data_IF_042494952343
#
_entry.id   IF_042494952343
#
_cell.length_a   1.000
_cell.length_b   1.000
_cell.length_c   1.000
_cell.angle_alpha   90.00
_cell.angle_beta   90.00
_cell.angle_gamma   90.00
#
_symmetry.space_group_name_H-M   'P 1'
#
loop_
_entity.id
_entity.type
_entity.pdbx_description
1 polymer ?
#
# COMPACT_ATOMS: atom_id res chain seq x y z
N UNK A 1 -7.31 -26.55 -12.78
CA UNK A 1 -7.69 -25.97 -11.02
C UNK A 1 -7.19 -26.86 -10.16
N UNK A 2 -6.37 -27.76 -10.38
CA UNK A 2 -5.44 -28.75 -9.35
C UNK A 2 -3.74 -28.55 -9.46
N UNK A 3 -3.40 -27.29 -10.56
CA UNK A 3 -1.40 -27.01 -10.18
C UNK A 3 -0.77 -26.69 -9.28
N UNK A 4 -1.85 -25.25 -8.97
CA UNK A 4 -1.41 -24.17 -8.11
C UNK A 4 -0.84 -24.61 -6.57
N UNK A 5 -1.06 -25.68 -6.21
CA UNK A 5 -0.49 -25.99 -4.83
C UNK A 5 0.73 -27.28 -4.80
N UNK A 6 1.12 -28.00 -5.83
CA UNK A 6 2.57 -28.57 -6.30
C UNK A 6 3.26 -27.50 -6.26
N UNK A 7 3.50 -26.59 -7.42
CA UNK A 7 4.43 -25.74 -7.56
C UNK A 7 5.20 -24.74 -5.99
N UNK A 8 4.30 -24.80 -5.53
CA UNK A 8 4.69 -23.85 -4.10
C UNK A 8 5.04 -24.45 -3.27
N UNK A 9 5.37 -26.14 -3.23
CA UNK A 9 5.97 -27.17 -2.69
C UNK A 9 7.09 -27.64 -3.42
N UNK A 10 6.78 -27.65 -4.70
CA UNK A 10 7.71 -28.07 -5.57
C UNK A 10 8.87 -27.04 -5.85
N UNK A 11 8.79 -26.41 -7.17
CA UNK A 11 9.71 -25.70 -7.62
C UNK A 11 9.74 -24.08 -6.55
N UNK A 12 9.29 -23.84 -5.70
CA UNK A 12 9.25 -22.14 -4.93
C UNK A 12 9.16 -22.58 -3.59
N UNK A 13 9.55 -24.00 -3.13
CA UNK A 13 9.90 -23.92 -1.98
C UNK A 13 10.49 -23.52 -1.33
N UNK A 14 12.03 -23.44 -1.61
CA UNK A 14 13.70 -22.76 -1.10
C UNK A 14 13.10 -20.84 -1.17
N UNK A 15 11.98 -20.31 -1.54
CA UNK A 15 12.36 -19.24 -1.70
C UNK A 15 13.66 -18.38 -2.38
N UNK A 16 13.96 -17.14 -1.90
CA UNK A 16 14.97 -16.36 -2.43
C UNK A 16 15.59 -15.93 -1.60
N UNK A 17 15.55 -16.66 -0.53
CA UNK A 17 16.50 -16.20 1.18
C UNK A 17 17.94 -17.15 1.04
N UNK A 18 18.50 -17.00 -0.11
CA UNK A 18 19.69 -17.84 0.02
C UNK A 18 20.76 -17.37 -1.25
N UNK A 19 22.02 -17.96 -1.15
CA UNK A 19 23.17 -17.60 -2.07
C UNK A 19 22.98 -17.96 -3.80
N UNK A 20 22.17 -18.60 -3.98
CA UNK A 20 21.51 -19.25 -5.31
C UNK A 20 19.95 -19.43 -5.06
N UNK A 21 19.45 -19.25 -5.85
CA UNK A 21 17.49 -19.23 -5.90
C UNK A 21 17.45 -19.63 -7.63
N UNK A 22 16.58 -20.47 -7.67
CA UNK A 22 15.66 -20.65 -8.92
C UNK A 22 14.72 -19.98 -8.93
N UNK A 23 14.71 -19.21 -10.28
CA UNK A 23 12.99 -18.26 -10.69
C UNK A 23 12.80 -18.45 -11.77
N UNK A 24 11.74 -18.26 -12.26
CA UNK A 24 11.26 -18.29 -13.50
C UNK A 24 11.59 -17.32 -14.42
N UNK A 25 12.15 -17.76 -15.50
CA UNK A 25 12.71 -16.69 -16.60
C UNK A 25 11.76 -15.72 -16.68
N UNK A 26 10.28 -16.11 -17.04
CA UNK A 26 9.51 -14.81 -17.21
C UNK A 26 9.24 -14.04 -16.37
N UNK A 27 9.92 -14.07 -14.86
CA UNK A 27 9.74 -13.00 -13.64
C UNK A 27 10.73 -12.25 -13.97
N UNK A 28 12.10 -12.52 -14.54
CA UNK A 28 13.25 -12.03 -14.33
C UNK A 28 12.89 -10.66 -15.41
N UNK A 29 13.30 -9.39 -15.10
CA UNK A 29 13.33 -8.07 -15.33
C UNK A 29 15.00 -7.39 -15.52
N UNK A 30 15.13 -6.80 -16.59
CA UNK A 30 16.67 -6.62 -16.62
C UNK A 30 16.51 -5.33 -15.87
N UNK A 31 17.66 -5.24 -14.92
CA UNK A 31 17.54 -3.67 -14.58
C UNK A 31 19.24 -2.63 -15.15
N UNK A 32 19.13 -1.57 -15.50
CA UNK A 32 19.86 -1.00 -15.95
C UNK A 32 20.88 -0.25 -14.79
N UNK A 33 21.97 -0.90 -14.90
CA UNK A 33 23.06 -0.59 -13.56
C UNK A 33 24.07 0.53 -13.56
N UNK A 34 24.02 1.01 -14.78
CA UNK A 34 24.53 1.91 -15.28
C UNK A 34 23.69 3.32 -14.77
N UNK A 35 22.64 3.22 -14.67
CA UNK A 35 21.24 4.10 -14.34
C UNK A 35 21.23 3.82 -12.93
N UNK A 36 20.94 3.34 -12.54
CA UNK A 36 20.48 2.63 -10.99
C UNK A 36 21.95 2.99 -9.98
N UNK A 37 23.07 2.26 -10.43
CA UNK A 37 24.17 2.49 -9.25
C UNK A 37 25.14 3.08 -9.81
N UNK A 38 24.92 3.20 -11.15
CA UNK A 38 26.01 4.63 -11.91
C UNK A 38 25.53 5.89 -11.57
N UNK A 39 24.40 6.12 -11.81
CA UNK A 39 24.06 7.73 -12.11
C UNK A 39 22.83 8.23 -10.77
N UNK A 40 22.39 7.16 -10.25
CA UNK A 40 21.60 7.50 -8.85
C UNK A 40 22.09 6.78 -7.78
N UNK A 41 23.21 6.31 -8.34
CA UNK A 41 23.96 5.71 -7.09
C UNK A 41 23.38 4.91 -5.64
N UNK A 42 22.54 3.92 -6.18
CA UNK A 42 21.80 2.86 -5.93
C UNK A 42 22.85 1.73 -5.62
N UNK A 43 23.22 0.96 -4.34
CA UNK A 43 23.35 0.14 -3.87
C UNK A 43 23.15 -1.38 -4.08
N UNK A 44 23.15 -1.99 -4.44
CA UNK A 44 22.88 -3.41 -4.93
C UNK A 44 22.20 -3.75 -3.49
N UNK A 45 22.05 -3.86 -2.50
CA UNK A 45 21.34 -3.94 -1.19
C UNK A 45 19.79 -2.98 -1.43
N UNK A 46 19.75 -1.48 -1.91
CA UNK A 46 18.69 -0.75 -2.30
C UNK A 46 17.82 -1.36 -3.09
N UNK A 47 18.34 -2.06 -4.12
CA UNK A 47 17.26 -2.49 -5.16
C UNK A 47 16.72 -3.49 -4.79
N UNK A 48 17.06 -4.28 -3.55
CA UNK A 48 15.93 -5.25 -3.28
C UNK A 48 14.73 -4.38 -2.53
N UNK A 49 14.81 -3.48 -2.17
CA UNK A 49 13.30 -2.89 -2.02
C UNK A 49 12.18 -2.36 -2.95
N UNK A 50 12.95 -2.77 -4.55
CA UNK A 50 11.71 -2.65 -5.19
C UNK A 50 10.56 -3.46 -4.76
N UNK A 51 10.61 -4.87 -4.95
CA UNK A 51 9.96 -5.65 -4.40
C UNK A 51 8.56 -5.59 -3.12
N UNK A 52 8.75 -4.15 -2.45
CA UNK A 52 8.24 -3.44 -1.54
C UNK A 52 7.27 -2.19 -2.01
N UNK A 53 8.11 -2.46 -2.76
CA UNK A 53 7.55 -0.79 -3.40
C UNK A 53 6.36 -1.39 -4.63
N UNK A 54 6.67 -2.57 -5.59
CA UNK A 54 6.06 -2.80 -6.33
C UNK A 54 4.28 -3.53 -5.75
N UNK A 55 4.06 -4.05 -4.70
CA UNK A 55 2.81 -3.82 -4.27
C UNK A 55 1.88 -2.90 -4.28
N UNK A 56 2.38 -1.68 -3.37
CA UNK A 56 1.41 -0.47 -3.69
C UNK A 56 1.58 -0.02 -4.95
N UNK A 57 1.87 -0.23 -5.63
CA UNK A 57 2.41 0.93 -6.63
C UNK A 57 1.37 -0.38 -7.75
N UNK A 58 1.16 -1.34 -7.77
CA UNK A 58 0.30 -2.03 -8.52
C UNK A 58 -1.37 -2.16 -8.03
N UNK A 59 -1.56 -1.49 -6.85
CA UNK A 59 -3.02 -1.08 -6.39
C UNK A 59 -2.97 -0.14 -6.47
N UNK A 60 -2.18 1.13 -6.72
CA UNK A 60 -2.45 2.60 -6.80
C UNK A 60 -2.39 2.55 -8.33
N UNK A 61 -2.13 1.71 -8.95
CA UNK A 61 -2.19 2.12 -10.46
C UNK A 61 -3.72 1.43 -11.15
N UNK A 62 -4.64 0.26 -10.16
CA UNK A 62 -5.30 -0.06 -10.60
C UNK A 62 -6.80 0.55 -10.12
N UNK A 63 -6.12 1.41 -9.14
CA UNK A 63 -7.32 2.77 -8.66
C UNK A 63 -6.99 3.92 -9.58
N UNK A 64 -6.10 3.40 -10.36
CA UNK A 64 -6.11 5.04 -11.59
C UNK A 64 -5.62 6.17 -10.53
N UNK A 65 -4.74 6.21 -9.46
CA UNK A 65 -4.30 7.27 -8.47
C UNK A 65 -3.90 8.59 -9.89
N UNK A 66 -4.04 9.52 -9.14
CA UNK A 66 -3.62 10.41 -10.32
C UNK A 66 -2.91 11.55 -9.78
N UNK A 67 -1.96 12.08 -10.39
CA UNK A 67 -0.97 13.33 -9.58
C UNK A 67 -1.96 14.38 -9.39
N UNK A 68 -1.41 15.07 -7.89
CA UNK A 68 -2.33 15.88 -7.51
C UNK A 68 -3.75 15.20 -6.90
N UNK A 69 -3.89 14.14 -6.60
CA UNK A 69 -4.65 13.71 -5.60
C UNK A 69 -4.18 13.65 -4.38
N UNK A 70 -5.54 13.68 -3.35
CA UNK A 70 -5.27 13.08 -2.06
C UNK A 70 -5.61 11.81 -1.73
N UNK A 71 -4.24 10.89 -1.03
CA UNK A 71 -4.68 9.99 -0.40
C UNK A 71 -3.96 9.63 0.93
N UNK A 72 -4.82 8.62 1.68
CA UNK A 72 -4.90 8.34 3.03
C UNK A 72 -3.68 6.80 3.01
N UNK A 73 -2.99 6.94 3.61
CA UNK A 73 -1.78 5.56 3.66
C UNK A 73 -1.90 5.04 4.81
N UNK A 74 -2.71 3.85 5.50
CA UNK A 74 -2.76 3.24 6.62
C UNK A 74 -2.18 1.87 6.90
N UNK A 75 -1.37 1.31 7.86
CA UNK A 75 -0.35 2.02 9.09
C UNK A 75 0.67 2.38 7.99
N UNK A 76 1.20 4.08 8.02
CA UNK A 76 2.32 4.50 7.47
C UNK A 76 3.65 4.23 7.55
N UNK A 77 3.82 3.31 8.90
CA UNK A 77 5.08 3.06 9.27
C UNK A 77 5.90 1.68 9.30
N UNK A 78 4.77 0.77 8.74
CA UNK A 78 4.97 -0.52 8.23
C UNK A 78 6.06 -0.39 6.40
N UNK A 79 6.47 -1.77 6.35
CA UNK A 79 7.71 -1.84 5.37
C UNK A 79 6.53 -1.58 4.16
N UNK A 80 5.39 -2.56 3.84
CA UNK A 80 4.75 -1.83 2.89
C UNK A 80 3.95 -0.96 2.77
N UNK A 81 3.18 -0.06 3.82
CA UNK A 81 2.75 1.54 4.09
C UNK A 81 3.79 2.57 3.83
N UNK A 82 5.14 2.46 4.32
CA UNK A 82 6.08 3.10 4.32
C UNK A 82 6.70 3.04 2.75
N UNK A 83 6.40 2.23 1.56
CA UNK A 83 6.70 2.26 0.49
C UNK A 83 5.76 2.67 -0.09
N UNK A 84 4.51 2.76 0.64
CA UNK A 84 3.06 3.23 -0.64
C UNK A 84 3.17 4.90 -0.52
N UNK A 85 3.53 5.18 0.52
CA UNK A 85 4.05 6.92 0.69
C UNK A 85 4.78 7.04 -0.36
N UNK A 86 5.90 6.33 -0.37
CA UNK A 86 6.97 6.74 -1.65
C UNK A 86 6.32 6.25 -2.90
N UNK A 87 5.53 5.44 -3.18
CA UNK A 87 4.72 5.27 -4.25
C UNK A 87 4.20 6.39 -4.77
N UNK A 88 3.10 6.66 -3.85
CA UNK A 88 2.06 7.96 -3.63
C UNK A 88 2.81 9.00 -4.29
N UNK A 89 3.66 9.85 -3.37
CA UNK A 89 4.78 10.68 -3.94
C UNK A 89 5.29 10.85 -5.41
N UNK A 90 5.74 9.38 -5.70
CA UNK A 90 6.48 9.14 -7.15
C UNK A 90 5.61 9.63 -8.34
N UNK A 91 3.97 9.12 -7.71
CA UNK A 91 2.85 9.76 -8.93
C UNK A 91 2.74 10.74 -8.72
N UNK A 92 3.25 11.82 -8.05
CA UNK A 92 2.55 12.84 -7.77
C UNK A 92 1.38 13.24 -7.14
N UNK A 93 1.06 12.52 -5.98
CA UNK A 93 -0.50 12.52 -5.22
C UNK A 93 0.85 13.41 -4.09
N UNK A 94 -0.51 13.41 -3.76
CA UNK A 94 -0.43 14.54 -1.88
C UNK A 94 -1.19 13.08 -0.96
N UNK A 95 -0.20 12.90 0.21
CA UNK A 95 -0.04 11.82 1.44
C UNK A 95 -0.57 11.91 2.94
N UNK A 96 -1.61 11.66 3.28
CA UNK A 96 -1.95 11.88 4.71
C UNK A 96 -1.43 10.29 5.30
N UNK A 97 -0.43 10.26 5.81
CA UNK A 97 0.08 9.41 6.48
C UNK A 97 -0.15 8.99 8.17
N UNK A 98 -1.08 7.99 8.43
CA UNK A 98 -1.59 7.53 9.53
C UNK A 98 -0.58 6.31 10.03
N UNK A 99 -0.74 6.60 11.60
CA UNK A 99 0.03 5.46 12.21
C UNK A 99 -0.01 5.85 14.29
N UNK A 100 0.12 5.09 14.67
CA UNK A 100 0.31 5.17 15.97
C UNK A 100 1.57 5.73 16.67
N UNK A 101 2.54 5.51 16.02
CA UNK A 101 3.56 6.03 16.85
C UNK A 101 3.82 7.64 15.88
N UNK A 102 3.45 8.48 16.87
CA UNK A 102 3.59 9.88 16.04
C UNK A 102 5.37 10.12 15.61
N UNK A 103 6.08 10.24 16.69
CA UNK A 103 7.65 10.35 16.54
C UNK A 103 8.03 10.10 14.98
N UNK A 104 7.51 8.75 14.61
CA UNK A 104 7.53 7.88 13.18
C UNK A 104 7.03 8.94 12.02
N UNK A 105 5.85 8.92 12.22
CA UNK A 105 4.70 9.92 10.95
C UNK A 105 5.49 11.34 10.88
N UNK A 106 5.86 11.74 12.09
CA UNK A 106 6.37 12.92 11.69
C UNK A 106 7.38 13.08 10.77
N UNK A 107 8.37 11.96 11.33
CA UNK A 107 9.44 12.13 10.82
C UNK A 107 9.82 11.87 8.92
N UNK A 108 8.27 10.81 8.75
CA UNK A 108 7.63 10.83 7.73
C UNK A 108 7.34 11.96 6.75
N UNK A 109 6.42 12.92 7.55
CA UNK A 109 6.00 14.22 6.97
C UNK A 109 7.00 15.48 6.88
N UNK A 110 8.24 15.06 7.64
CA UNK A 110 9.72 16.04 8.10
C UNK A 110 10.49 15.89 6.53
N UNK A 111 10.19 14.56 5.99
CA UNK A 111 11.30 13.97 4.66
C UNK A 111 10.63 14.96 3.13
N UNK A 112 8.81 15.23 3.31
CA UNK A 112 8.63 15.81 2.03
C UNK A 112 7.21 16.84 1.83
N UNK A 113 7.39 17.80 1.57
CA UNK A 113 6.10 18.89 1.90
C UNK A 113 4.77 18.14 1.23
N UNK A 114 4.89 17.15 0.91
CA UNK A 114 3.29 16.56 0.11
C UNK A 114 2.71 15.62 1.49
N UNK A 115 3.65 15.26 1.82
CA UNK A 115 3.33 14.44 3.34
C UNK A 115 2.39 15.29 4.70
N UNK A 116 1.23 15.05 4.99
CA UNK A 116 0.66 15.23 6.14
C UNK A 116 0.77 14.08 7.56
N UNK A 117 0.86 14.23 8.20
CA UNK A 117 0.54 13.02 9.46
C UNK A 117 -0.28 13.45 10.41
N UNK A 118 -1.22 12.22 10.51
CA UNK A 118 -2.11 11.95 11.44
C UNK A 118 -1.94 10.83 12.13
N UNK A 119 -2.33 10.76 13.41
CA UNK A 119 -2.30 9.69 14.51
C UNK A 119 -3.48 9.43 14.67
N UNK A 120 -3.24 7.59 14.64
CA UNK A 120 -4.57 6.39 14.72
C UNK A 120 -4.35 6.70 16.35
N UNK A 121 -5.55 7.76 17.17
CA UNK A 121 -6.39 7.25 18.05
C UNK A 121 -6.99 6.36 18.30
N UNK A 122 -7.85 6.10 17.99
CA UNK A 122 -8.95 4.49 17.49
C UNK A 122 -10.15 5.15 18.02
N UNK A 123 -10.49 6.37 18.35
CA UNK A 123 -11.49 7.61 18.29
C UNK A 123 -11.71 8.40 16.63
N UNK A 124 -13.22 7.07 16.11
CA UNK A 124 -13.55 6.74 14.39
C UNK A 124 -13.37 8.33 13.85
N UNK A 125 -14.61 9.06 14.71
CA UNK A 125 -14.71 10.38 14.40
C UNK A 125 -13.77 11.48 14.83
N UNK A 126 -12.83 11.22 15.60
CA UNK A 126 -11.70 12.43 15.98
C UNK A 126 -11.02 12.10 14.61
N UNK A 127 -10.64 10.85 14.45
CA UNK A 127 -9.60 10.32 13.10
C UNK A 127 -10.09 11.06 12.06
N UNK A 128 -11.46 10.78 11.43
CA UNK A 128 -11.97 10.98 10.55
C UNK A 128 -11.72 12.58 9.77
N UNK A 129 -12.38 13.34 11.10
CA UNK A 129 -12.51 15.07 11.57
C UNK A 129 -10.73 15.10 10.92
N UNK A 130 -9.89 14.51 11.75
CA UNK A 130 -8.41 15.10 11.36
C UNK A 130 -8.24 14.74 10.19
N UNK A 131 -7.93 13.83 9.62
CA UNK A 131 -8.21 13.25 8.02
C UNK A 131 -8.87 14.56 7.39
N UNK A 132 -10.35 14.91 7.56
CA UNK A 132 -10.87 15.73 6.67
C UNK A 132 -10.33 17.45 6.18
N UNK A 133 -9.44 17.67 7.63
CA UNK A 133 -8.79 19.13 7.51
C UNK A 133 -8.10 19.28 6.37
N UNK A 134 -7.36 18.43 5.95
CA UNK A 134 -6.43 18.20 4.53
C UNK A 134 -7.68 18.77 3.51
N UNK A 135 -8.42 18.66 3.57
CA UNK A 135 -9.44 18.52 2.81
C UNK A 135 -9.83 17.24 1.90
N UNK A 136 -11.16 17.67 0.68
CA UNK A 136 -11.18 15.90 -0.22
C UNK A 136 -10.04 14.67 -0.21
N UNK A 137 -10.66 14.20 -0.02
CA UNK A 137 -9.55 12.35 -0.24
C UNK A 137 -10.53 11.81 -1.16
N UNK A 138 -9.37 11.86 -2.68
CA UNK A 138 -9.61 10.71 -3.03
C UNK A 138 -9.33 9.05 -3.37
N UNK A 139 -8.15 8.45 -2.22
CA UNK A 139 -7.90 7.20 -2.14
C UNK A 139 -7.55 7.30 -0.71
N UNK A 140 -8.27 5.79 -0.47
CA UNK A 140 -7.62 5.41 1.12
C UNK A 140 -6.92 3.83 0.75
N UNK A 141 -5.88 3.68 1.02
CA UNK A 141 -4.72 2.48 1.20
C UNK A 141 -4.54 1.75 2.65
N UNK A 142 -4.97 1.24 2.59
CA UNK A 142 -4.86 0.28 3.65
C UNK A 142 -4.00 -1.18 3.51
N UNK A 143 -3.18 -1.27 4.31
CA UNK A 143 -2.47 -2.49 4.78
C UNK A 143 -2.32 -3.32 5.68
N UNK A 144 -3.56 -3.26 6.48
CA UNK A 144 -3.44 -3.92 7.95
C UNK A 144 -3.53 -5.20 7.71
N UNK A 145 -2.86 -5.97 8.84
CA UNK A 145 -3.40 -7.66 8.28
C UNK A 145 -5.15 -8.16 8.53
N UNK A 146 -5.26 -9.31 7.96
CA UNK A 146 -6.87 -9.65 8.17
C UNK A 146 -7.29 -9.24 9.38
N UNK A 147 -6.50 -9.69 10.80
CA UNK A 147 -7.38 -9.70 12.26
C UNK A 147 -7.68 -8.02 12.80
N UNK A 148 -7.11 -7.30 11.86
CA UNK A 148 -7.46 -5.33 11.73
C UNK A 148 -8.96 -5.30 10.99
N UNK A 149 -9.33 -6.04 10.44
CA UNK A 149 -10.21 -5.82 9.67
C UNK A 149 -11.71 -4.81 10.61
N UNK A 150 -11.71 -5.24 11.76
CA UNK A 150 -12.47 -4.18 12.79
C UNK A 150 -11.92 -3.12 13.51
N UNK A 151 -10.96 -2.54 13.35
CA UNK A 151 -9.91 -1.90 13.66
C UNK A 151 -10.07 -0.40 13.31
N UNK A 152 -11.05 0.57 14.22
CA UNK A 152 -11.26 1.64 14.50
C UNK A 152 -10.78 2.47 13.30
N UNK A 153 -9.01 2.28 12.79
CA UNK A 153 -8.86 3.37 11.85
C UNK A 153 -8.69 3.08 10.29
N UNK A 154 -9.21 1.53 9.74
CA UNK A 154 -10.06 1.59 8.62
C UNK A 154 -11.53 2.54 8.78
N UNK A 155 -12.18 2.64 9.60
CA UNK A 155 -13.65 2.91 9.48
C UNK A 155 -13.32 4.63 9.58
N UNK A 156 -12.31 5.22 10.43
CA UNK A 156 -12.15 6.45 10.06
C UNK A 156 -11.53 6.80 8.40
N UNK A 157 -10.43 6.15 7.97
CA UNK A 157 -10.24 6.54 6.63
C UNK A 157 -11.61 6.17 5.71
N UNK A 158 -12.38 5.24 5.78
CA UNK A 158 -13.27 5.16 4.92
C UNK A 158 -14.48 6.18 5.13
N UNK A 159 -14.71 6.88 6.43
CA UNK A 159 -15.49 7.90 6.45
C UNK A 159 -14.91 9.44 6.06
N UNK A 160 -13.43 9.63 5.58
CA UNK A 160 -13.05 10.78 5.28
C UNK A 160 -12.99 11.04 3.73
N UNK A 161 -13.40 9.65 3.01
CA UNK A 161 -13.21 9.76 1.71
C UNK A 161 -14.18 10.87 0.89
N UNK A 162 -14.07 11.24 0.34
CA UNK A 162 -14.89 12.22 -1.02
C UNK A 162 -15.79 11.60 -1.59
N UNK A 163 -15.92 10.65 -2.11
CA UNK A 163 -16.68 9.29 -3.05
C UNK A 163 -15.99 7.55 -2.29
N UNK A 164 -16.73 7.19 -3.15
CA UNK A 164 -16.20 5.32 -2.55
C UNK A 164 -15.79 4.90 -2.98
N UNK A 165 -14.42 5.60 -2.89
CA UNK A 165 -13.12 4.96 -3.78
C UNK A 165 -12.14 4.49 -2.57
N UNK A 166 -12.37 3.19 -1.89
CA UNK A 166 -11.61 2.64 -1.02
C UNK A 166 -11.20 1.79 -2.19
N UNK A 167 -9.31 1.36 -1.20
CA UNK A 167 -9.00 0.62 -1.82
C UNK A 167 -8.09 -0.59 -0.89
N UNK A 168 -8.07 -1.45 -0.07
CA UNK A 168 -7.74 -2.07 0.43
C UNK A 168 -6.82 -3.23 0.40
N UNK A 169 -5.91 -3.36 0.71
CA UNK A 169 -4.60 -4.02 0.18
C UNK A 169 -4.13 -5.40 1.39
N UNK A 170 -5.15 -5.63 2.01
CA UNK A 170 -5.30 -6.73 2.82
C UNK A 170 -6.23 -7.79 2.93
N UNK A 171 -5.44 -9.18 3.01
CA UNK A 171 -6.79 -10.39 2.92
C UNK A 171 -7.92 -10.03 4.11
N UNK A 172 -8.75 -10.09 3.26
CA UNK A 172 -9.94 -10.10 4.59
C UNK A 172 -10.38 -11.20 5.07
N UNK A 173 -10.64 -11.48 6.52
CA UNK A 173 -11.30 -12.40 7.20
C UNK A 173 -12.70 -12.86 6.32
N UNK A 174 -13.28 -13.80 6.15
CA UNK A 174 -14.77 -14.05 5.88
C UNK A 174 -15.45 -13.59 6.70
N UNK A 175 -16.65 -12.98 6.58
CA UNK A 175 -17.72 -12.70 7.61
C UNK A 175 -17.51 -10.58 7.51
N UNK A 176 -16.71 -10.01 6.33
CA UNK A 176 -16.28 -8.45 7.12
C UNK A 176 -17.27 -7.97 5.60
N UNK A 177 -17.81 -8.43 4.64
CA UNK A 177 -18.39 -8.37 3.62
C UNK A 177 -19.97 -7.94 3.61
N UNK A 178 -20.63 -7.34 4.39
CA UNK A 178 -21.40 -6.57 4.82
C UNK A 178 -21.11 -5.23 5.32
N UNK A 179 -20.09 -4.63 5.71
CA UNK A 179 -19.19 -3.44 6.04
C UNK A 179 -18.56 -2.92 4.83
N UNK A 180 -18.46 -3.89 3.55
CA UNK A 180 -17.97 -3.14 2.43
C UNK A 180 -18.83 -3.76 1.10
N UNK A 181 -20.89 -3.80 1.30
CA UNK A 181 -21.36 -4.02 0.56
C UNK A 181 -21.31 -3.75 -0.54
N UNK A 182 -20.66 -2.21 -0.77
CA UNK A 182 -20.89 -1.26 -2.10
C UNK A 182 -19.45 -0.51 -2.19
N UNK A 183 -18.39 -0.70 -2.25
CA UNK A 183 -17.57 -0.30 -2.35
C UNK A 183 -15.83 -0.79 -2.52
N UNK A 184 -16.30 -1.53 -3.88
CA UNK A 184 -15.33 -1.92 -4.78
C UNK A 184 -15.25 -1.98 -6.28
N UNK A 185 -15.69 -0.49 -6.43
CA UNK A 185 -16.01 0.03 -7.26
C UNK A 185 -14.50 1.11 -8.17
N UNK A 186 -13.53 0.49 -7.79
CA UNK A 186 -12.52 1.11 -9.14
C UNK A 186 -13.54 1.92 -10.60
N UNK A 187 -12.72 2.60 -11.03
CA UNK A 187 -13.22 3.60 -12.83
C UNK A 187 -12.99 2.14 -13.29
N UNK A 188 -12.59 1.38 -13.34
CA UNK A 188 -12.57 0.25 -14.11
C UNK A 188 -12.25 -1.34 -13.04
N UNK A 189 -14.02 -1.87 -12.52
CA UNK A 189 -14.04 -2.77 -11.84
C UNK A 189 -12.82 -4.68 -12.04
N UNK A 190 -11.84 -5.05 -11.67
CA UNK A 190 -11.51 -6.31 -11.30
C UNK A 190 -11.99 -6.88 -9.71
N UNK A 191 -12.88 -8.05 -10.35
CA UNK A 191 -12.65 -8.89 -9.24
C UNK A 191 -11.00 -9.47 -8.82
N UNK A 192 -10.72 -9.40 -7.86
CA UNK A 192 -9.52 -10.31 -7.75
C UNK A 192 -10.19 -12.12 -7.31
N UNK A 193 -10.00 -12.83 -8.25
CA UNK A 193 -10.80 -13.84 -7.35
C UNK A 193 -9.28 -14.40 -6.39
N UNK A 194 -10.02 -15.03 -5.59
CA UNK A 194 -9.12 -15.66 -4.64
C UNK A 194 -8.13 -16.36 -5.19
N UNK A 195 -6.91 -16.41 -4.50
CA UNK A 195 -5.65 -17.28 -4.89
C UNK A 195 -5.68 -17.94 -3.72
#
# INVERSE_FOLDING_TARGET
MLSDVDERRGEWRDSTYAEYAKVPFETCEILDEGKLCGRLGYEIADLGHIAALLVPYGGLRDIDLKAGETIIVSPATGAFGGAAVLVALAMGAKVIAMGRNVDTIDKIKKRNERVESVPITGDVLKDSEALRRFGPVDAFFDVSPPEAGKAPHIKSGNLALKRELTFLVGHLQSGTEHLIGSTLLGRHSYRFSSF
#
